data_IF_948610262853
#
_entry.id   IF_948610262853
#
_cell.length_a   1.000
_cell.length_b   1.000
_cell.length_c   1.000
_cell.angle_alpha   90.00
_cell.angle_beta   90.00
_cell.angle_gamma   90.00
#
_symmetry.space_group_name_H-M   'P 1'
#
loop_
_entity.id
_entity.type
_entity.pdbx_description
1 polymer ?
#
# COMPACT_ATOMS: atom_id res chain seq x y z
N UNK A 1 -24.19 -3.27 -38.23
CA UNK A 1 -23.66 -1.86 -37.55
C UNK A 1 -22.78 -2.30 -36.34
N UNK A 2 -21.04 -2.33 -36.70
CA UNK A 2 -20.23 -1.47 -37.06
C UNK A 2 -20.01 -0.08 -35.86
N UNK A 3 -19.36 -0.37 -34.65
CA UNK A 3 -19.15 0.94 -34.64
C UNK A 3 -17.81 0.10 -33.22
N UNK A 4 -17.01 0.37 -33.71
CA UNK A 4 -15.50 0.91 -33.74
C UNK A 4 -14.95 0.67 -32.10
N UNK A 5 -14.24 0.22 -31.73
CA UNK A 5 -12.69 0.38 -31.86
C UNK A 5 -11.85 1.85 -32.14
N UNK A 6 -12.05 2.15 -30.68
CA UNK A 6 -11.34 3.72 -30.68
C UNK A 6 -10.82 4.03 -28.91
N UNK A 7 -10.55 2.81 -28.51
CA UNK A 7 -9.71 2.99 -26.77
C UNK A 7 -8.46 2.63 -27.40
N UNK A 8 -7.65 1.70 -28.44
CA UNK A 8 -6.65 0.73 -28.37
C UNK A 8 -5.78 1.98 -28.40
N UNK A 9 -5.83 3.36 -29.20
CA UNK A 9 -5.06 4.22 -29.68
C UNK A 9 -4.39 5.42 -29.01
N UNK A 10 -4.71 5.35 -27.33
CA UNK A 10 -4.38 6.49 -26.84
C UNK A 10 -3.05 5.69 -25.55
N UNK A 11 -2.60 4.54 -25.72
CA UNK A 11 -2.29 4.19 -24.49
C UNK A 11 -0.64 3.57 -25.00
N UNK A 12 -0.05 4.11 -26.40
CA UNK A 12 0.86 3.64 -27.22
C UNK A 12 1.66 5.20 -27.22
N UNK A 13 1.13 6.16 -26.70
CA UNK A 13 1.72 7.56 -26.57
C UNK A 13 2.06 7.60 -25.55
N UNK A 14 1.92 7.37 -24.65
CA UNK A 14 2.19 7.57 -23.61
C UNK A 14 3.29 6.97 -22.93
N UNK A 15 3.91 5.30 -23.71
CA UNK A 15 5.22 4.85 -23.60
C UNK A 15 6.19 5.57 -24.14
N UNK A 16 5.89 5.73 -25.14
CA UNK A 16 7.27 6.88 -25.68
C UNK A 16 7.92 8.19 -25.05
N UNK A 17 7.14 8.47 -23.68
CA UNK A 17 7.62 9.98 -23.20
C UNK A 17 8.36 9.44 -22.23
N UNK A 18 8.21 8.48 -21.54
CA UNK A 18 8.95 8.02 -20.41
C UNK A 18 10.12 7.12 -20.93
N UNK A 19 10.78 7.08 -22.25
CA UNK A 19 11.62 6.26 -22.54
C UNK A 19 13.21 7.11 -22.84
N UNK A 20 12.17 8.35 -23.20
CA UNK A 20 13.74 9.17 -23.90
C UNK A 20 13.65 10.33 -22.78
N UNK A 21 14.15 9.91 -21.49
CA UNK A 21 15.05 11.29 -20.81
C UNK A 21 16.49 11.26 -20.98
N UNK A 22 17.37 12.08 -21.53
CA UNK A 22 18.58 12.00 -21.94
C UNK A 22 19.71 12.24 -20.37
N UNK A 23 20.63 11.52 -20.65
CA UNK A 23 21.75 11.60 -19.45
C UNK A 23 22.16 12.80 -19.24
N UNK A 24 22.03 13.49 -18.05
CA UNK A 24 23.28 14.74 -18.10
C UNK A 24 24.20 14.17 -17.54
N UNK A 25 25.32 14.27 -18.71
CA UNK A 25 27.25 14.03 -18.38
C UNK A 25 27.35 15.57 -18.42
N UNK A 26 28.20 16.07 -16.85
CA UNK A 26 29.60 16.53 -16.94
C UNK A 26 30.01 17.73 -18.37
N UNK A 27 30.40 18.76 -16.79
CA UNK A 27 31.07 20.13 -17.20
C UNK A 27 32.72 19.68 -16.31
N UNK A 28 33.71 19.40 -16.46
CA UNK A 28 34.75 19.62 -15.93
C UNK A 28 34.60 21.27 -16.12
N UNK A 29 35.87 22.17 -15.56
CA UNK A 29 36.67 22.87 -16.09
C UNK A 29 37.98 23.12 -14.49
N UNK A 30 38.99 23.80 -15.08
CA UNK A 30 40.32 23.11 -14.31
C UNK A 30 41.28 23.21 -13.78
N UNK A 31 42.00 22.94 -13.10
CA UNK A 31 43.18 23.03 -12.77
C UNK A 31 43.73 24.50 -11.80
N UNK A 32 44.33 24.34 -10.84
CA UNK A 32 45.65 24.92 -10.28
C UNK A 32 46.37 24.13 -9.34
N UNK A 33 47.27 23.83 -10.00
CA UNK A 33 48.88 23.18 -9.58
C UNK A 33 49.82 24.40 -8.54
N UNK A 34 49.59 24.29 -7.18
CA UNK A 34 51.42 23.24 -7.26
C UNK A 34 51.61 23.37 -6.06
N UNK A 35 52.80 22.70 -5.31
CA UNK A 35 53.18 21.06 -5.14
C UNK A 35 53.79 20.93 -3.42
N UNK A 36 53.85 19.72 -2.96
CA UNK A 36 55.05 19.17 -2.14
C UNK A 36 54.46 19.55 -0.69
N UNK A 37 54.98 18.00 0.03
CA UNK A 37 56.00 16.97 0.13
C UNK A 37 55.73 15.88 1.00
N UNK A 38 56.26 14.73 0.25
CA UNK A 38 56.19 13.66 1.51
C UNK A 38 55.91 13.00 2.76
N UNK A 39 55.24 11.65 2.74
CA UNK A 39 55.95 10.84 3.80
C UNK A 39 55.35 9.73 3.76
N UNK A 40 55.69 8.46 3.51
CA UNK A 40 56.00 7.13 4.59
C UNK A 40 54.83 6.32 3.62
N UNK A 41 55.17 4.98 2.63
CA UNK A 41 55.16 3.83 2.70
C UNK A 41 54.16 3.06 3.93
N UNK A 42 53.10 1.99 3.89
CA UNK A 42 53.19 0.60 4.21
C UNK A 42 51.64 0.29 3.81
N UNK A 43 52.47 -0.46 2.57
CA UNK A 43 53.07 -2.00 2.71
C UNK A 43 51.94 -2.93 3.07
N UNK A 44 51.67 -3.75 2.09
CA UNK A 44 51.41 -5.29 1.80
C UNK A 44 50.88 -6.33 2.41
N UNK A 45 49.80 -6.54 2.48
CA UNK A 45 49.48 -8.07 2.71
C UNK A 45 48.03 -8.35 1.80
N UNK A 46 48.83 -9.32 0.73
CA UNK A 46 47.87 -10.55 0.69
C UNK A 46 46.83 -10.49 -0.30
N UNK A 47 46.47 -10.77 -1.32
CA UNK A 47 46.26 -12.05 -2.42
C UNK A 47 46.62 -13.06 -2.29
N UNK A 48 45.59 -14.13 -1.63
CA UNK A 48 45.87 -15.84 -1.96
C UNK A 48 45.04 -16.19 -1.34
N UNK A 49 43.57 -16.49 -1.97
CA UNK A 49 42.53 -17.50 -1.62
C UNK A 49 41.26 -17.49 -2.59
N UNK A 50 41.85 -17.41 -4.23
CA UNK A 50 41.92 -19.09 -4.88
C UNK A 50 41.35 -19.77 -4.54
N UNK A 51 39.62 -20.08 -5.16
CA UNK A 51 39.51 -21.56 -5.67
C UNK A 51 39.21 -22.58 -4.81
N UNK A 52 38.29 -22.81 -3.62
CA UNK A 52 37.58 -24.29 -2.96
C UNK A 52 36.09 -24.11 -2.84
N UNK A 53 35.42 -23.90 -3.57
CA UNK A 53 33.97 -24.28 -3.06
C UNK A 53 32.55 -24.02 -4.58
N UNK A 54 33.75 -24.64 -5.28
CA UNK A 54 32.54 -25.20 -6.72
C UNK A 54 32.75 -27.11 -6.55
N UNK A 55 31.78 -27.58 -5.59
CA UNK A 55 30.99 -28.71 -6.09
C UNK A 55 30.04 -29.02 -4.74
N UNK A 56 28.48 -29.45 -5.42
CA UNK A 56 27.97 -30.13 -4.42
C UNK A 56 26.54 -28.89 -4.07
N UNK A 57 25.86 -28.31 -4.77
CA UNK A 57 24.23 -28.90 -4.31
C UNK A 57 23.56 -29.07 -5.98
N UNK A 58 23.93 -30.22 -6.59
CA UNK A 58 22.89 -31.13 -6.70
C UNK A 58 21.32 -30.84 -6.74
N UNK A 59 21.27 -31.13 -8.18
CA UNK A 59 19.46 -30.61 -8.71
C UNK A 59 18.67 -31.26 -7.46
N UNK A 60 18.21 -30.67 -6.50
CA UNK A 60 17.00 -31.01 -6.00
C UNK A 60 15.53 -30.32 -7.13
N UNK A 61 15.28 -31.16 -7.72
CA UNK A 61 14.19 -31.13 -7.96
C UNK A 61 12.99 -30.27 -7.44
N UNK A 62 12.19 -29.49 -7.61
CA UNK A 62 11.02 -28.61 -6.86
C UNK A 62 10.17 -29.90 -6.73
N UNK A 63 10.58 -30.21 -5.16
CA UNK A 63 9.15 -31.25 -4.33
C UNK A 63 8.28 -30.26 -4.96
N UNK A 64 6.64 -31.56 -5.16
CA UNK A 64 5.65 -30.93 -5.16
C UNK A 64 4.84 -29.82 -4.17
N UNK A 65 5.03 -28.75 -3.99
CA UNK A 65 3.93 -27.79 -3.21
C UNK A 65 2.80 -28.15 -2.82
N UNK A 66 3.06 -28.37 -1.45
CA UNK A 66 2.09 -29.15 -0.30
C UNK A 66 0.73 -28.14 -0.93
N UNK A 67 -0.06 -29.11 -1.70
CA UNK A 67 -1.41 -28.67 -1.81
C UNK A 67 -1.79 -28.24 -0.83
N UNK A 68 -1.71 -28.80 0.38
CA UNK A 68 -2.39 -29.05 2.11
C UNK A 68 -2.29 -27.76 2.75
N UNK A 69 -1.09 -26.47 2.04
CA UNK A 69 -0.92 -25.46 3.19
C UNK A 69 -1.66 -24.66 2.27
N UNK A 70 -2.64 -24.70 1.10
CA UNK A 70 -3.45 -23.38 0.29
C UNK A 70 -4.41 -23.39 0.80
N UNK A 71 -4.95 -24.99 0.57
CA UNK A 71 -6.86 -24.81 1.58
C UNK A 71 -6.86 -24.42 2.98
N UNK A 72 -6.06 -24.28 3.68
CA UNK A 72 -6.01 -23.93 4.82
C UNK A 72 -5.89 -22.38 4.60
N UNK A 73 -5.00 -21.36 4.16
CA UNK A 73 -4.70 -20.01 4.10
C UNK A 73 -6.24 -19.40 3.33
N UNK A 74 -6.91 -20.37 2.31
CA UNK A 74 -8.13 -20.15 1.47
C UNK A 74 -9.02 -20.25 2.51
N UNK A 75 -9.47 -21.14 3.34
CA UNK A 75 -10.06 -21.09 4.63
C UNK A 75 -10.58 -20.56 5.63
N UNK A 76 -9.08 -19.85 6.18
CA UNK A 76 -9.17 -18.61 7.16
C UNK A 76 -9.23 -17.63 6.09
N UNK A 77 -9.47 -17.18 5.06
CA UNK A 77 -9.70 -15.75 4.54
C UNK A 77 -11.02 -16.37 4.66
N UNK A 78 -11.79 -16.94 4.16
CA UNK A 78 -13.08 -17.13 4.34
C UNK A 78 -14.09 -17.04 5.33
N UNK A 79 -13.37 -17.61 6.30
CA UNK A 79 -13.66 -17.52 7.61
C UNK A 79 -13.90 -16.26 8.27
N UNK A 80 -12.80 -15.25 7.58
CA UNK A 80 -12.44 -13.76 8.23
C UNK A 80 -13.50 -12.95 6.76
N UNK A 81 -13.66 -13.31 6.11
CA UNK A 81 -14.61 -12.20 5.12
C UNK A 81 -15.72 -12.85 5.52
N UNK A 82 -16.35 -13.64 5.99
CA UNK A 82 -17.61 -14.32 6.56
C UNK A 82 -18.21 -13.76 8.03
N UNK A 83 -17.24 -13.63 8.40
CA UNK A 83 -17.39 -12.76 9.52
C UNK A 83 -17.11 -11.17 9.46
N UNK A 84 -16.77 -10.43 9.00
CA UNK A 84 -16.18 -9.04 8.22
C UNK A 84 -17.88 -9.04 7.75
N UNK A 85 -18.35 -9.92 6.87
CA UNK A 85 -19.62 -9.70 5.99
C UNK A 85 -20.95 -9.16 6.65
N UNK A 86 -20.33 -10.08 8.31
CA UNK A 86 -21.57 -10.52 8.97
C UNK A 86 -21.59 -9.29 9.63
N UNK A 87 -20.82 -8.81 10.14
CA UNK A 87 -20.69 -7.84 10.71
C UNK A 87 -21.25 -6.39 10.16
N UNK A 88 -21.07 -6.29 8.65
CA UNK A 88 -21.09 -4.73 8.48
C UNK A 88 -22.65 -4.82 8.17
N UNK A 89 -22.89 -6.58 7.75
CA UNK A 89 -24.81 -6.15 7.28
C UNK A 89 -25.51 -5.87 8.40
N UNK A 90 -24.99 -6.05 9.95
CA UNK A 90 -25.98 -5.07 10.83
C UNK A 90 -25.51 -3.65 11.57
N UNK A 91 -24.82 -2.98 10.46
CA UNK A 91 -24.94 -1.15 10.82
C UNK A 91 -24.59 -0.90 11.83
N UNK A 92 -24.54 -1.47 12.82
CA UNK A 92 -24.17 -1.89 14.40
C UNK A 92 -22.21 -1.48 14.87
N UNK A 93 -22.42 -0.41 16.17
CA UNK A 93 -21.11 -0.07 16.67
C UNK A 93 -20.53 -1.58 17.33
N UNK A 94 -21.46 -2.55 17.36
CA UNK A 94 -20.80 -3.70 17.96
C UNK A 94 -20.15 -5.08 16.67
N UNK A 95 -20.27 -4.58 15.28
CA UNK A 95 -19.55 -4.56 14.27
C UNK A 95 -17.77 -4.50 14.19
N UNK A 96 -17.46 -3.20 14.60
CA UNK A 96 -15.93 -2.76 15.20
C UNK A 96 -15.73 -4.28 16.17
N UNK A 97 -16.28 -4.41 16.63
CA UNK A 97 -15.31 -5.07 17.80
C UNK A 97 -15.33 -6.46 17.04
N UNK A 98 -16.52 -6.91 16.40
CA UNK A 98 -16.25 -8.22 15.63
C UNK A 98 -15.50 -8.47 14.52
N UNK A 99 -14.84 -7.35 13.77
CA UNK A 99 -13.90 -7.03 12.71
C UNK A 99 -12.52 -6.77 12.92
N UNK A 100 -12.11 -6.02 14.30
CA UNK A 100 -11.35 -5.29 15.13
C UNK A 100 -9.39 -7.13 15.34
N UNK A 101 -10.54 -8.24 15.47
CA UNK A 101 -9.07 -8.89 15.40
C UNK A 101 -8.25 -9.02 14.12
N UNK A 102 -8.96 -9.31 12.77
CA UNK A 102 -8.70 -9.21 12.05
C UNK A 102 -7.88 -7.66 10.91
N UNK A 103 -7.84 -6.86 11.69
CA UNK A 103 -7.12 -5.76 11.53
C UNK A 103 -5.37 -5.85 11.36
N UNK A 104 -4.76 -7.20 12.15
CA UNK A 104 -3.41 -7.39 12.83
C UNK A 104 -3.23 -8.66 11.97
N UNK A 105 -4.18 -9.08 11.06
CA UNK A 105 -4.00 -10.76 10.57
C UNK A 105 -2.43 -10.87 10.06
N UNK A 106 -1.79 -12.38 9.93
CA UNK A 106 -0.67 -12.54 9.18
C UNK A 106 -1.11 -12.91 8.16
N UNK A 107 -2.15 -12.80 7.18
CA UNK A 107 -2.30 -12.88 6.09
C UNK A 107 -2.96 -11.06 5.36
N UNK A 108 -2.06 -10.49 4.75
CA UNK A 108 -2.52 -9.49 3.83
C UNK A 108 -3.41 -8.98 3.15
N UNK A 109 -4.39 -9.71 2.52
CA UNK A 109 -5.54 -10.30 2.20
C UNK A 109 -6.98 -10.05 3.28
N UNK A 110 -6.76 -10.65 4.28
CA UNK A 110 -7.52 -10.65 5.22
C UNK A 110 -7.40 -9.04 6.33
N UNK A 111 -6.07 -8.36 6.26
CA UNK A 111 -6.30 -7.20 6.48
C UNK A 111 -6.39 -5.69 5.99
N UNK A 112 -6.69 -6.22 4.62
CA UNK A 112 -7.15 -5.54 4.01
C UNK A 112 -8.56 -5.67 3.71
N UNK A 113 -9.71 -6.73 3.88
CA UNK A 113 -10.90 -6.87 4.22
C UNK A 113 -11.18 -6.52 5.44
N UNK A 114 -10.61 -6.51 6.76
CA UNK A 114 -11.34 -5.88 7.76
C UNK A 114 -10.94 -4.12 7.88
N UNK A 115 -10.07 -3.78 6.74
CA UNK A 115 -9.89 -2.14 6.42
C UNK A 115 -11.22 -2.20 5.81
N UNK A 116 -10.99 -2.73 5.06
CA UNK A 116 -12.75 -2.16 4.06
C UNK A 116 -13.92 -2.36 4.98
N UNK A 117 -14.03 -3.66 5.40
CA UNK A 117 -15.12 -3.85 6.31
C UNK A 117 -15.07 -2.68 7.25
N UNK A 118 -14.46 -2.04 8.05
CA UNK A 118 -14.43 -1.12 8.82
C UNK A 118 -14.93 0.34 8.28
N UNK A 119 -14.38 0.51 6.97
CA UNK A 119 -14.75 1.45 6.41
C UNK A 119 -16.42 1.11 5.88
N UNK A 120 -16.94 0.51 5.31
CA UNK A 120 -18.21 -0.18 5.05
C UNK A 120 -19.02 0.29 6.21
N UNK A 121 -18.66 -0.24 7.46
CA UNK A 121 -19.40 -0.21 8.62
C UNK A 121 -20.04 1.05 9.24
N UNK A 122 -18.64 2.00 8.58
CA UNK A 122 -19.01 3.51 8.71
C UNK A 122 -18.85 4.00 9.99
N UNK A 123 -18.73 3.19 11.28
CA UNK A 123 -18.34 3.72 12.45
C UNK A 123 -17.25 4.47 12.83
N UNK A 124 -17.31 5.61 13.52
CA UNK A 124 -16.32 6.33 13.78
C UNK A 124 -15.81 5.76 14.99
N UNK A 125 -15.85 4.51 15.34
CA UNK A 125 -15.18 4.14 16.98
C UNK A 125 -14.01 3.25 16.03
N UNK A 126 -14.01 3.04 14.74
CA UNK A 126 -13.28 2.19 14.19
C UNK A 126 -12.03 3.23 13.83
N UNK A 127 -12.23 4.39 13.50
CA UNK A 127 -11.10 5.48 13.79
C UNK A 127 -9.37 5.29 14.40
N UNK A 128 -9.85 4.98 15.92
CA UNK A 128 -8.45 5.25 16.55
C UNK A 128 -7.87 3.50 16.42
N UNK A 129 -9.07 2.65 15.70
CA UNK A 129 -8.23 1.09 15.77
C UNK A 129 -7.15 0.92 14.44
N UNK A 130 -7.90 2.02 13.86
CA UNK A 130 -7.32 1.89 12.10
C UNK A 130 -5.73 2.25 12.28
N UNK A 131 -5.89 3.64 13.25
CA UNK A 131 -4.45 4.22 13.31
C UNK A 131 -3.82 3.42 14.15
N UNK A 132 -4.41 2.72 14.92
CA UNK A 132 -3.46 1.65 16.19
C UNK A 132 -2.82 0.80 15.06
N UNK A 133 -3.41 0.37 14.39
CA UNK A 133 -3.08 -0.70 13.29
C UNK A 133 -2.43 -0.32 12.10
N UNK A 134 -2.34 0.74 11.52
CA UNK A 134 -1.32 1.63 10.94
C UNK A 134 0.32 1.22 11.58
N UNK A 135 0.08 2.22 12.75
CA UNK A 135 1.38 2.10 13.74
C UNK A 135 2.43 0.92 13.85
N UNK A 136 1.31 -0.28 13.69
CA UNK A 136 2.08 -1.96 13.79
C UNK A 136 2.01 -2.18 12.81
N UNK A 137 1.38 -2.00 11.45
CA UNK A 137 2.36 -2.58 10.00
C UNK A 137 3.53 -1.91 9.56
N UNK A 138 4.23 -2.67 8.68
CA UNK A 138 5.27 -2.61 8.33
C UNK A 138 5.45 -2.26 6.61
N UNK A 139 4.76 -2.30 6.13
CA UNK A 139 4.32 -1.66 4.40
C UNK A 139 4.18 -0.84 4.18
N UNK A 140 4.71 -0.16 3.98
CA UNK A 140 4.22 1.87 3.64
C UNK A 140 3.11 1.96 2.79
N UNK A 141 3.17 1.32 2.06
CA UNK A 141 1.44 1.34 1.26
C UNK A 141 0.48 0.76 2.16
N UNK A 142 0.38 -0.13 3.02
CA UNK A 142 -0.54 -0.40 3.62
C UNK A 142 -0.73 0.03 4.79
N UNK A 143 0.30 0.76 5.15
CA UNK A 143 0.07 2.16 6.55
C UNK A 143 -0.65 3.36 5.93
N UNK A 144 -0.38 3.49 4.75
CA UNK A 144 -0.84 4.84 3.97
C UNK A 144 -2.70 4.53 3.74
N UNK A 145 -2.81 3.88 3.42
CA UNK A 145 -4.42 3.08 3.34
C UNK A 145 -5.01 2.86 4.20
N UNK A 146 -4.51 2.32 5.72
CA UNK A 146 -5.32 2.62 7.02
C UNK A 146 -5.32 4.01 7.61
N UNK A 147 -4.51 4.66 7.04
CA UNK A 147 -4.99 6.16 7.35
C UNK A 147 -5.91 7.01 6.29
N UNK A 148 -5.90 6.76 5.15
CA UNK A 148 -6.73 6.85 4.60
C UNK A 148 -8.18 6.51 4.80
N UNK A 149 -8.06 5.09 5.41
CA UNK A 149 -9.82 4.47 5.78
C UNK A 149 -9.86 5.39 7.02
N UNK A 150 -8.93 5.65 7.75
CA UNK A 150 -9.66 6.75 8.95
C UNK A 150 -9.94 7.81 8.76
N UNK A 151 -9.20 8.63 8.06
CA UNK A 151 -9.54 9.62 7.37
C UNK A 151 -10.80 9.71 6.64
N UNK A 152 -11.24 8.97 5.86
CA UNK A 152 -12.37 8.69 5.42
C UNK A 152 -13.89 8.61 6.23
N UNK A 153 -13.24 7.97 7.11
CA UNK A 153 -14.30 7.90 8.90
C UNK A 153 -14.25 9.13 9.50
N UNK A 154 -13.58 10.16 9.39
CA UNK A 154 -13.28 11.04 9.97
C UNK A 154 -14.13 12.16 9.51
N UNK A 155 -14.30 12.03 8.03
CA UNK A 155 -15.37 13.23 7.81
C UNK A 155 -16.66 14.03 8.05
N UNK A 156 -16.75 15.06 8.06
CA UNK A 156 -18.00 15.22 8.67
C UNK A 156 -19.53 14.70 7.45
N UNK A 157 -20.54 14.37 7.93
CA UNK A 157 -21.65 13.96 7.53
C UNK A 157 -21.59 15.40 6.61
N UNK A 158 -22.32 15.51 5.55
CA UNK A 158 -22.43 16.37 4.18
C UNK A 158 -23.63 17.14 5.20
N UNK A 159 -24.21 16.53 5.93
CA UNK A 159 -25.64 17.73 6.63
C UNK A 159 -25.24 18.42 7.97
N UNK A 160 -23.77 18.60 8.42
CA UNK A 160 -23.10 18.52 9.21
C UNK A 160 -22.79 20.26 9.20
N UNK A 161 -22.30 20.30 7.80
CA UNK A 161 -21.66 21.18 6.79
C UNK A 161 -21.91 22.38 6.69
N UNK A 162 -21.42 23.93 6.97
CA UNK A 162 -21.60 24.96 6.97
C UNK A 162 -22.48 25.12 5.53
N UNK A 163 -22.38 24.42 4.59
CA UNK A 163 -22.75 24.78 2.86
C UNK A 163 -23.92 23.93 3.30
N UNK A 164 -24.61 22.90 3.63
CA UNK A 164 -25.80 22.07 3.66
C UNK A 164 -27.05 22.61 4.53
N UNK A 165 -26.51 23.61 5.36
CA UNK A 165 -26.94 24.04 6.26
C UNK A 165 -27.45 25.95 5.62
N UNK A 166 -26.80 26.14 5.04
CA UNK A 166 -27.37 27.79 4.33
C UNK A 166 -27.61 26.54 3.59
N UNK A 167 -27.57 25.88 2.75
CA UNK A 167 -28.97 25.50 1.68
C UNK A 167 -30.32 24.88 2.23
N UNK A 168 -29.93 24.24 3.07
CA UNK A 168 -31.17 24.18 3.80
C UNK A 168 -32.30 25.29 4.23
N UNK A 169 -31.48 26.45 4.83
CA UNK A 169 -31.80 27.74 5.05
C UNK A 169 -32.75 28.54 3.83
N UNK A 170 -31.81 28.38 2.87
CA UNK A 170 -32.36 28.95 1.65
C UNK A 170 -33.59 28.26 1.03
N UNK A 171 -33.71 26.93 0.83
CA UNK A 171 -35.17 26.39 0.45
C UNK A 171 -36.50 26.77 1.78
N UNK A 172 -35.88 26.94 3.02
CA UNK A 172 -37.11 27.13 3.75
C UNK A 172 -37.35 28.94 4.23
N UNK A 173 -36.68 29.54 3.92
CA UNK A 173 -36.56 30.89 3.59
C UNK A 173 -37.69 31.42 2.38
N UNK A 174 -37.39 30.88 1.12
CA UNK A 174 -38.23 31.18 0.21
C UNK A 174 -39.63 30.26 -0.58
N UNK A 175 -40.00 29.41 0.69
CA UNK A 175 -41.30 29.06 0.99
C UNK A 175 -41.96 30.02 1.86
N UNK A 176 -41.89 31.41 1.94
CA UNK A 176 -42.47 31.98 3.37
C UNK A 176 -43.08 33.43 2.41
N UNK A 177 -42.70 33.07 1.19
CA UNK A 177 -43.31 35.02 0.70
C UNK A 177 -44.08 34.39 -0.33
#
# INVERSE_FOLDING_TARGET
MKNFSFVLLGLVAWVALVLFAPPKAKDEEPSKVVPAETTSAKARATAAREKQRREKSETEAPEPADKTTTEAAEAHRDEAQAAIDAAVITYSPEGVKQIRPWLLDADPEVRMAARDGMVQLGEPDAIPLLRDAAGKLKEHSEIAAFHEAADLLALPAWSETTEAKDAIAEIIGDSVQ
#
